data_IF_097259291688
#
_entry.id   IF_097259291688
#
_cell.length_a   1.000
_cell.length_b   1.000
_cell.length_c   1.000
_cell.angle_alpha   90.00
_cell.angle_beta   90.00
_cell.angle_gamma   90.00
#
_symmetry.space_group_name_H-M   'P 1'
#
loop_
_entity.id
_entity.type
_entity.pdbx_description
1 polymer ?
#
# COMPACT_ATOMS: atom_id res chain seq x y z
N UNK A 1 20.53 -3.13 -25.21
CA UNK A 1 20.23 -1.54 -25.31
C UNK A 1 19.17 -1.59 -25.00
N UNK A 2 18.98 -1.01 -23.83
CA UNK A 2 18.05 -0.61 -22.76
C UNK A 2 18.19 1.00 -22.86
N UNK A 3 17.48 1.85 -23.90
CA UNK A 3 17.79 2.84 -23.86
C UNK A 3 16.10 3.24 -23.90
N UNK A 4 16.01 3.71 -22.31
CA UNK A 4 14.48 3.90 -21.98
C UNK A 4 14.57 5.39 -22.77
N UNK A 5 13.99 5.43 -23.60
CA UNK A 5 13.49 6.43 -24.41
C UNK A 5 12.68 7.62 -23.94
N UNK A 6 11.89 7.50 -22.88
CA UNK A 6 11.34 8.09 -21.74
C UNK A 6 12.30 8.52 -20.38
N UNK A 7 12.15 9.33 -19.83
CA UNK A 7 12.44 9.91 -18.46
C UNK A 7 12.39 8.41 -17.79
N UNK A 8 12.83 8.46 -16.53
CA UNK A 8 12.81 7.18 -15.79
C UNK A 8 11.84 7.66 -14.76
N UNK A 9 10.61 7.50 -14.40
CA UNK A 9 9.50 7.84 -13.53
C UNK A 9 8.28 8.96 -14.13
N UNK A 10 9.01 9.58 -15.06
CA UNK A 10 8.22 10.13 -15.95
C UNK A 10 6.46 9.04 -16.79
N UNK A 11 5.58 9.99 -16.46
CA UNK A 11 4.19 9.11 -17.33
C UNK A 11 4.41 8.86 -18.94
N UNK A 12 4.60 8.06 -19.40
CA UNK A 12 4.31 7.89 -20.63
C UNK A 12 3.61 9.13 -21.63
N UNK A 13 2.46 9.52 -20.98
CA UNK A 13 1.24 10.38 -21.41
C UNK A 13 1.51 11.39 -20.34
N UNK A 14 1.19 12.90 -20.26
CA UNK A 14 0.53 13.86 -19.43
C UNK A 14 -0.10 14.76 -19.85
N UNK A 15 -1.33 15.22 -19.26
CA UNK A 15 -2.22 15.97 -19.97
C UNK A 15 -1.72 17.20 -20.08
N UNK A 16 -1.89 18.05 -20.66
CA UNK A 16 -1.18 20.12 -20.43
C UNK A 16 -2.19 20.63 -20.45
N UNK A 17 -2.59 21.30 -19.51
CA UNK A 17 -4.24 22.20 -19.52
C UNK A 17 -3.34 23.70 -19.45
N UNK A 18 -4.25 24.12 -20.42
CA UNK A 18 -4.16 25.88 -20.60
C UNK A 18 -4.88 26.43 -19.71
N UNK A 19 -5.23 27.00 -18.73
CA UNK A 19 -6.41 27.28 -17.98
C UNK A 19 -5.78 29.45 -17.66
N UNK A 20 -6.94 30.08 -16.97
CA UNK A 20 -7.43 31.06 -16.51
C UNK A 20 -6.26 31.61 -14.87
N UNK A 21 -5.39 31.56 -15.09
CA UNK A 21 -4.47 31.67 -13.81
C UNK A 21 -4.41 30.68 -12.97
N UNK A 22 -3.12 29.61 -14.08
CA UNK A 22 -2.67 28.77 -13.66
C UNK A 22 -2.18 28.77 -12.20
N UNK A 23 -1.84 29.70 -11.25
CA UNK A 23 -1.99 29.43 -9.71
C UNK A 23 -2.67 28.87 -9.06
N UNK A 24 -3.77 29.76 -9.16
CA UNK A 24 -5.07 29.19 -8.87
C UNK A 24 -5.71 27.74 -9.16
N UNK A 25 -5.05 27.69 -9.78
CA UNK A 25 -5.44 25.74 -10.31
C UNK A 25 -4.00 24.74 -9.52
N UNK A 26 -3.43 25.29 -9.13
CA UNK A 26 -1.97 24.59 -9.06
C UNK A 26 -2.33 24.35 -7.27
N UNK A 27 -2.46 25.52 -6.75
CA UNK A 27 -2.73 26.15 -5.62
C UNK A 27 -4.35 25.14 -4.88
N UNK A 28 -5.05 24.90 -5.84
CA UNK A 28 -6.50 24.39 -5.46
C UNK A 28 -6.38 22.97 -5.59
N UNK A 29 -5.52 22.23 -6.35
CA UNK A 29 -4.87 21.09 -6.43
C UNK A 29 -4.05 20.30 -5.41
N UNK A 30 -2.87 21.45 -4.94
CA UNK A 30 -2.29 21.08 -4.13
C UNK A 30 -3.11 21.07 -2.42
N UNK A 31 -4.43 21.90 -2.36
CA UNK A 31 -5.33 21.36 -1.07
C UNK A 31 -5.93 20.29 -1.40
N UNK A 32 -6.72 20.45 -2.54
CA UNK A 32 -7.62 19.56 -2.88
C UNK A 32 -7.42 17.97 -2.66
N UNK A 33 -6.38 17.74 -3.55
CA UNK A 33 -5.41 16.10 -3.93
C UNK A 33 -3.96 16.00 -3.20
N UNK A 34 -3.90 16.51 -2.65
CA UNK A 34 -2.65 16.63 -1.71
C UNK A 34 -1.04 17.19 -2.76
N UNK A 35 -1.39 17.56 -4.37
CA UNK A 35 -0.36 17.61 -5.22
C UNK A 35 0.99 18.46 -4.97
N UNK A 36 2.24 17.69 -5.65
CA UNK A 36 2.94 18.22 -5.29
C UNK A 36 3.24 19.00 -6.40
N UNK A 37 4.13 19.90 -6.32
CA UNK A 37 4.70 21.24 -7.62
C UNK A 37 6.46 20.47 -7.35
N UNK A 38 6.53 19.95 -9.05
CA UNK A 38 7.93 19.68 -9.49
C UNK A 38 8.79 20.29 -9.82
N UNK A 39 7.92 21.69 -10.68
CA UNK A 39 8.28 22.84 -11.70
C UNK A 39 7.70 23.91 -11.42
N UNK A 40 7.70 25.51 -12.11
CA UNK A 40 7.24 26.37 -12.14
C UNK A 40 8.10 27.17 -12.53
N UNK A 41 8.10 27.45 -13.55
CA UNK A 41 8.46 28.78 -14.81
C UNK A 41 7.67 30.03 -14.91
N UNK A 42 8.00 30.84 -14.50
CA UNK A 42 6.85 32.28 -14.63
C UNK A 42 7.47 32.81 -16.04
N UNK A 43 6.96 33.95 -16.68
CA UNK A 43 7.07 34.67 -17.68
C UNK A 43 7.40 35.85 -16.64
N UNK A 44 8.23 36.65 -17.58
CA UNK A 44 8.82 38.33 -16.86
C UNK A 44 7.52 39.13 -15.86
N UNK A 45 6.04 39.20 -16.43
CA UNK A 45 4.74 39.69 -16.09
C UNK A 45 4.13 38.98 -14.67
N UNK A 46 5.06 37.62 -14.19
CA UNK A 46 4.42 36.65 -12.92
C UNK A 46 3.54 35.83 -13.44
N UNK A 47 3.10 35.42 -14.61
CA UNK A 47 2.40 34.50 -15.07
C UNK A 47 3.03 33.67 -15.30
N UNK A 48 2.39 32.20 -14.66
CA UNK A 48 2.88 30.80 -15.34
C UNK A 48 3.04 30.52 -16.52
N UNK A 49 4.29 30.56 -17.14
CA UNK A 49 4.45 30.17 -18.83
C UNK A 49 4.47 28.37 -18.57
N UNK A 50 5.25 27.45 -17.51
CA UNK A 50 4.44 26.56 -17.57
C UNK A 50 5.10 25.70 -15.64
N UNK A 51 4.31 24.75 -16.03
CA UNK A 51 4.07 24.09 -14.60
C UNK A 51 4.03 22.71 -14.52
N UNK A 52 4.85 21.80 -14.10
CA UNK A 52 4.32 20.63 -13.35
C UNK A 52 4.35 20.32 -11.86
N UNK A 53 2.74 19.38 -12.15
CA UNK A 53 2.14 18.88 -10.94
C UNK A 53 2.38 17.42 -10.66
N UNK A 54 2.32 17.02 -9.21
CA UNK A 54 2.18 15.32 -9.60
C UNK A 54 1.48 15.33 -8.68
N UNK A 55 0.18 14.76 -9.24
CA UNK A 55 -0.96 14.10 -8.06
C UNK A 55 -0.57 12.31 -7.94
N UNK A 56 -0.32 12.28 -6.86
CA UNK A 56 -0.06 10.84 -6.84
C UNK A 56 1.34 9.97 -7.55
N UNK A 57 0.76 9.95 -8.56
CA UNK A 57 1.50 9.48 -9.84
C UNK A 57 1.59 9.87 -10.83
N UNK A 58 0.38 10.57 -11.05
CA UNK A 58 0.11 11.18 -12.57
C UNK A 58 0.47 12.63 -12.69
N UNK A 59 1.80 12.83 -13.62
CA UNK A 59 2.00 14.20 -13.74
C UNK A 59 0.71 14.81 -14.81
N UNK A 60 -0.05 15.96 -14.61
CA UNK A 60 -0.13 17.32 -14.90
C UNK A 60 0.69 18.89 -15.30
N UNK A 61 0.59 18.92 -16.30
CA UNK A 61 1.50 20.04 -16.80
C UNK A 61 0.31 21.39 -16.89
N UNK A 62 0.80 22.55 -16.31
CA UNK A 62 -0.03 23.47 -16.54
C UNK A 62 0.67 25.26 -17.13
N UNK A 63 -0.34 25.65 -18.13
CA UNK A 63 0.29 27.18 -18.20
C UNK A 63 -1.40 27.83 -18.03
N UNK A 64 -0.51 29.32 -18.10
CA UNK A 64 -1.66 30.52 -18.43
C UNK A 64 -1.77 30.36 -19.62
N UNK A 65 -3.30 31.22 -20.13
CA UNK A 65 -3.62 31.62 -21.32
C UNK A 65 -2.71 32.36 -22.02
N UNK A 66 -2.42 32.65 -23.30
CA UNK A 66 -2.00 33.42 -23.96
C UNK A 66 -1.83 34.13 -25.16
N UNK A 67 -1.69 35.29 -25.68
CA UNK A 67 -2.58 35.16 -27.36
C UNK A 67 -1.71 34.11 -28.34
N UNK A 68 -2.66 33.27 -28.79
CA UNK A 68 -2.36 31.97 -29.31
C UNK A 68 -2.44 30.45 -28.88
N UNK A 69 -2.82 31.11 -27.32
CA UNK A 69 -2.59 29.66 -26.59
C UNK A 69 -3.81 29.66 -25.54
N UNK A 70 -5.28 29.80 -25.84
CA UNK A 70 -6.31 29.88 -25.66
C UNK A 70 -6.42 28.83 -24.34
N UNK A 71 -6.86 29.43 -23.28
CA UNK A 71 -7.59 28.22 -21.72
C UNK A 71 -8.90 27.78 -22.78
N UNK A 72 -8.68 26.26 -22.53
CA UNK A 72 -10.02 25.40 -22.57
C UNK A 72 -10.52 24.53 -22.03
N UNK A 73 -11.45 24.52 -21.68
CA UNK A 73 -11.85 23.60 -20.50
C UNK A 73 -11.66 22.51 -21.13
N UNK A 74 -10.75 21.33 -19.79
CA UNK A 74 -10.24 20.03 -19.73
C UNK A 74 -11.64 19.64 -18.85
N UNK A 75 -11.43 18.07 -19.17
CA UNK A 75 -12.17 17.22 -18.12
C UNK A 75 -11.36 16.34 -17.52
N UNK A 76 -11.10 16.10 -16.45
CA UNK A 76 -9.40 15.36 -15.80
C UNK A 76 -10.99 14.73 -14.84
N UNK A 77 -10.14 13.01 -14.76
CA UNK A 77 -10.82 12.05 -13.89
C UNK A 77 -9.70 11.83 -12.89
N UNK A 78 -9.95 11.92 -11.76
CA UNK A 78 -9.33 11.82 -10.53
C UNK A 78 -10.27 10.81 -9.30
N UNK A 79 -9.64 9.20 -8.77
CA UNK A 79 -9.87 8.79 -8.24
C UNK A 79 -9.49 8.97 -6.60
N UNK A 80 -10.25 9.19 -5.72
CA UNK A 80 -10.33 9.81 -4.03
C UNK A 80 -10.86 8.89 -3.66
N UNK A 81 -10.26 8.65 -2.26
CA UNK A 81 -11.35 7.46 -1.25
C UNK A 81 -12.53 7.88 -0.45
N UNK A 82 -13.23 9.10 -0.75
CA UNK A 82 -14.44 9.62 -0.20
C UNK A 82 -14.84 11.07 -1.01
N UNK A 83 -15.73 10.40 -2.24
CA UNK A 83 -16.06 11.56 -3.14
C UNK A 83 -16.79 12.79 -2.34
N UNK A 84 -17.77 12.71 -1.66
CA UNK A 84 -18.45 13.31 -0.76
C UNK A 84 -17.12 14.33 -0.02
N UNK A 85 -16.41 13.83 1.00
CA UNK A 85 -15.46 14.78 1.82
C UNK A 85 -14.96 15.73 0.31
N UNK A 86 -14.17 15.13 -0.64
CA UNK A 86 -13.34 16.11 -1.22
C UNK A 86 -14.38 16.42 -2.41
N UNK A 87 -15.50 16.48 -2.60
CA UNK A 87 -16.71 17.33 -3.76
C UNK A 87 -16.87 18.84 -2.54
N UNK A 88 -16.83 18.33 -1.40
CA UNK A 88 -17.60 19.57 -0.27
C UNK A 88 -16.18 20.53 -0.33
N UNK A 89 -14.65 19.64 -0.01
CA UNK A 89 -13.94 20.89 -0.11
C UNK A 89 -13.31 21.73 -1.25
N UNK A 90 -13.83 20.82 -2.40
CA UNK A 90 -13.76 21.70 -3.64
C UNK A 90 -14.41 22.39 -3.86
N UNK A 91 -15.71 22.54 -3.15
CA UNK A 91 -16.62 23.71 -2.95
C UNK A 91 -15.91 25.11 -2.00
N UNK A 92 -15.71 24.79 -0.89
CA UNK A 92 -15.22 25.57 0.00
C UNK A 92 -13.75 26.21 -0.57
N UNK A 93 -13.00 25.59 -1.40
CA UNK A 93 -11.97 26.09 -1.78
C UNK A 93 -12.35 27.15 -3.20
N UNK A 94 -13.84 27.47 -3.39
CA UNK A 94 -14.14 28.09 -4.52
C UNK A 94 -14.59 27.79 -5.70
N UNK A 95 -14.20 26.10 -6.04
CA UNK A 95 -15.02 26.06 -7.41
C UNK A 95 -16.23 25.66 -7.32
N UNK A 96 -16.96 25.55 -8.66
CA UNK A 96 -18.36 25.89 -8.59
C UNK A 96 -18.65 24.38 -9.30
N UNK A 97 -20.06 23.90 -8.82
CA UNK A 97 -20.44 22.53 -8.12
C UNK A 97 -20.72 22.44 -10.50
N UNK A 98 -20.59 21.55 -10.68
CA UNK A 98 -21.21 20.94 -12.38
C UNK A 98 -21.99 19.82 -12.04
N UNK A 99 -21.82 18.90 -10.80
CA UNK A 99 -22.63 17.49 -10.80
C UNK A 99 -21.98 17.33 -9.45
N UNK A 100 -23.49 17.22 -8.25
CA UNK A 100 -23.41 16.72 -7.62
C UNK A 100 -23.15 15.19 -7.15
N UNK A 101 -22.61 14.98 -6.00
CA UNK A 101 -22.29 12.91 -6.15
C UNK A 101 -23.18 12.49 -5.98
N UNK A 102 -22.68 11.66 -7.18
CA UNK A 102 -24.63 10.77 -6.73
C UNK A 102 -23.90 9.00 -7.69
N UNK A 103 -24.61 8.38 -7.55
CA UNK A 103 -25.00 7.09 -8.01
C UNK A 103 -25.42 7.17 -9.10
N UNK A 104 -24.82 6.92 -10.82
CA UNK A 104 -25.56 6.41 -11.59
C UNK A 104 -25.58 4.87 -11.83
N UNK A 105 -25.80 4.28 -13.13
CA UNK A 105 -26.04 3.11 -14.03
C UNK A 105 -24.48 2.64 -13.56
N UNK A 106 -23.39 2.76 -13.53
CA UNK A 106 -22.00 2.53 -13.58
C UNK A 106 -21.54 2.33 -12.08
N UNK A 107 -20.87 1.54 -11.75
CA UNK A 107 -20.37 1.16 -9.98
C UNK A 107 -19.61 2.24 -9.47
N UNK A 108 -19.22 3.66 -10.51
CA UNK A 108 -18.76 4.84 -9.86
C UNK A 108 -19.51 5.56 -9.85
N UNK A 109 -19.58 5.86 -7.96
CA UNK A 109 -20.14 7.21 -7.36
C UNK A 109 -19.04 8.17 -8.08
N UNK A 110 -19.64 9.32 -8.46
CA UNK A 110 -19.10 10.36 -8.87
C UNK A 110 -19.74 11.68 -8.91
N UNK A 111 -19.06 12.99 -8.51
CA UNK A 111 -19.37 14.15 -8.87
C UNK A 111 -18.40 14.99 -9.45
N UNK A 112 -18.70 15.66 -9.67
CA UNK A 112 -17.75 17.36 -10.74
C UNK A 112 -18.05 18.65 -10.43
N UNK A 113 -16.84 18.84 -9.81
CA UNK A 113 -16.71 20.33 -9.73
C UNK A 113 -15.15 21.39 -10.63
N UNK A 114 -15.55 22.43 -11.20
CA UNK A 114 -15.03 23.19 -12.28
C UNK A 114 -14.37 24.48 -10.92
N UNK A 115 -12.99 24.50 -11.18
CA UNK A 115 -12.09 25.36 -10.65
C UNK A 115 -12.29 26.68 -10.70
N UNK A 116 -11.45 27.50 -11.24
CA UNK A 116 -11.71 28.92 -11.02
C UNK A 116 -10.90 29.09 -12.38
N UNK A 117 -9.93 28.06 -12.80
CA UNK A 117 -8.96 27.83 -14.13
C UNK A 117 -10.04 27.39 -15.34
N UNK A 118 -10.91 26.94 -14.94
CA UNK A 118 -12.20 26.66 -15.71
C UNK A 118 -12.29 24.78 -16.27
N UNK A 119 -11.48 24.35 -15.74
CA UNK A 119 -10.98 22.88 -15.94
C UNK A 119 -11.93 21.93 -15.03
N UNK A 120 -12.99 21.47 -15.20
CA UNK A 120 -13.47 19.82 -14.88
C UNK A 120 -13.27 18.71 -14.19
N UNK A 121 -13.17 19.12 -13.09
CA UNK A 121 -12.54 17.67 -12.11
C UNK A 121 -13.60 16.56 -11.77
N UNK A 122 -13.77 15.31 -12.48
CA UNK A 122 -14.48 14.77 -12.16
C UNK A 122 -14.37 13.49 -10.78
N UNK A 123 -14.30 14.27 -10.06
CA UNK A 123 -14.47 13.31 -8.38
C UNK A 123 -14.82 11.99 -8.51
N UNK A 124 -14.43 10.75 -8.54
CA UNK A 124 -14.94 9.42 -8.54
C UNK A 124 -14.35 8.51 -6.87
N UNK A 125 -15.18 7.89 -6.71
CA UNK A 125 -14.72 6.20 -5.91
C UNK A 125 -15.48 5.40 -7.18
N UNK A 126 -14.50 4.05 -7.28
CA UNK A 126 -15.28 2.77 -7.17
C UNK A 126 -16.19 2.33 -6.24
N UNK A 127 -17.29 2.77 -6.31
CA UNK A 127 -18.26 1.82 -5.29
C UNK A 127 -17.88 0.33 -5.73
N UNK A 128 -17.33 -0.14 -4.82
CA UNK A 128 -16.80 -1.36 -5.21
C UNK A 128 -15.28 -1.78 -4.37
N UNK A 129 -14.45 -0.88 -4.44
CA UNK A 129 -13.18 -0.48 -3.99
C UNK A 129 -13.30 -1.47 -2.22
N UNK A 130 -14.69 -0.49 -1.23
CA UNK A 130 -15.20 -0.62 -0.42
C UNK A 130 -16.05 -2.88 -0.66
N UNK A 131 -15.54 -3.26 -1.70
CA UNK A 131 -15.87 -4.96 -1.23
C UNK A 131 -14.39 -5.27 -1.12
N UNK A 132 -14.03 -5.41 0.46
CA UNK A 132 -13.27 -6.28 0.88
C UNK A 132 -13.57 -7.85 0.12
N UNK A 133 -12.73 -7.23 -1.04
CA UNK A 133 -12.62 -9.27 -1.92
C UNK A 133 -12.42 -10.00 -0.90
N UNK A 134 -13.54 -10.69 -0.73
CA UNK A 134 -13.44 -11.81 -0.26
C UNK A 134 -12.80 -13.09 -0.02
N UNK A 135 -11.54 -12.88 0.90
CA UNK A 135 -9.87 -13.64 1.00
C UNK A 135 -10.58 -15.01 1.15
N UNK A 136 -11.31 -15.10 2.27
CA UNK A 136 -11.85 -16.18 2.54
C UNK A 136 -12.14 -17.38 1.59
N UNK A 137 -13.13 -16.82 0.56
CA UNK A 137 -13.52 -17.69 -0.83
C UNK A 137 -12.16 -18.17 -1.67
N UNK A 138 -11.12 -17.67 -1.18
CA UNK A 138 -9.94 -17.44 -2.47
C UNK A 138 -8.74 -18.18 -1.41
N UNK A 139 -8.84 -18.81 -0.13
CA UNK A 139 -8.42 -19.99 0.76
C UNK A 139 -8.98 -21.40 0.64
N UNK A 140 -8.12 -22.31 0.42
CA UNK A 140 -8.54 -23.71 0.19
C UNK A 140 -8.03 -24.34 1.26
N UNK A 141 -8.92 -25.34 1.90
CA UNK A 141 -8.82 -26.34 2.62
C UNK A 141 -8.25 -27.40 1.99
N UNK A 142 -7.07 -28.10 2.23
CA UNK A 142 -6.55 -29.25 1.71
C UNK A 142 -6.41 -30.07 3.51
N UNK A 143 -7.05 -31.15 3.43
CA UNK A 143 -6.97 -32.19 4.50
C UNK A 143 -5.61 -32.98 4.19
N UNK A 144 -5.65 -33.34 5.55
CA UNK A 144 -4.36 -34.79 5.37
C UNK A 144 -2.97 -34.27 5.47
N UNK A 145 -2.37 -32.81 5.04
CA UNK A 145 -1.57 -32.45 4.19
C UNK A 145 -1.10 -31.29 5.33
N UNK A 146 0.01 -31.80 5.47
CA UNK A 146 1.56 -32.50 5.41
C UNK A 146 1.44 -33.72 5.81
N UNK A 147 0.53 -34.13 7.09
CA UNK A 147 0.39 -35.18 7.48
C UNK A 147 -1.33 -35.18 8.05
N UNK A 148 -1.70 -36.82 8.11
CA UNK A 148 -2.70 -37.58 8.29
C UNK A 148 -3.36 -36.54 9.39
N UNK A 149 -4.82 -35.59 9.44
CA UNK A 149 -5.63 -35.16 10.99
C UNK A 149 -5.10 -33.46 10.64
N UNK A 150 -4.55 -32.76 9.56
CA UNK A 150 -3.97 -31.77 9.55
C UNK A 150 -5.42 -30.89 8.13
N UNK A 151 -5.88 -30.04 8.58
CA UNK A 151 -6.86 -28.93 7.40
C UNK A 151 -5.78 -27.89 6.99
N UNK A 152 -5.08 -28.43 6.11
CA UNK A 152 -3.98 -26.97 5.85
C UNK A 152 -5.05 -26.06 5.06
N UNK A 153 -4.80 -25.02 5.12
CA UNK A 153 -4.99 -23.27 4.47
C UNK A 153 -4.08 -23.52 3.44
N UNK A 154 -4.39 -23.25 2.10
CA UNK A 154 -4.14 -23.37 1.21
C UNK A 154 -4.22 -21.86 0.40
N UNK A 155 -3.14 -20.67 0.54
CA UNK A 155 -3.36 -19.66 0.29
C UNK A 155 -3.13 -19.74 -1.25
N UNK A 156 -2.76 -20.46 -2.34
CA UNK A 156 -2.20 -20.24 -3.65
C UNK A 156 -3.49 -19.46 -4.36
N UNK A 157 -4.97 -20.00 -4.16
CA UNK A 157 -5.54 -19.65 -4.80
C UNK A 157 -5.78 -17.68 -5.02
N UNK A 158 -5.02 -17.17 -3.69
CA UNK A 158 -5.52 -15.61 -3.50
C UNK A 158 -3.85 -15.54 -4.60
N UNK A 159 -2.77 -16.13 -4.50
CA UNK A 159 -1.47 -15.42 -5.25
C UNK A 159 -2.06 -15.92 -6.99
N UNK A 160 -2.78 -16.86 -7.14
CA UNK A 160 -3.56 -17.17 -8.32
C UNK A 160 -4.50 -15.73 -9.22
N UNK A 161 -5.10 -15.13 -8.54
CA UNK A 161 -5.68 -14.62 -8.66
C UNK A 161 -5.42 -13.28 -8.84
N UNK A 162 -5.24 -12.46 -9.78
CA UNK A 162 -4.33 -10.74 -9.21
C UNK A 162 -5.06 -9.86 -8.90
N UNK A 163 -6.51 -10.17 -8.63
CA UNK A 163 -7.65 -9.31 -7.84
C UNK A 163 -7.61 -9.72 -6.47
N UNK A 164 -7.33 -10.77 -6.35
CA UNK A 164 -7.80 -11.21 -4.48
C UNK A 164 -6.18 -11.17 -4.33
N UNK A 165 -5.11 -10.95 -5.31
CA UNK A 165 -4.05 -10.72 -4.36
C UNK A 165 -3.20 -9.37 -4.22
N UNK A 166 -4.12 -8.48 -5.24
CA UNK A 166 -3.83 -6.95 -5.02
C UNK A 166 -4.50 -6.41 -3.95
N UNK A 167 -5.94 -7.23 -3.33
CA UNK A 167 -6.90 -6.84 -2.36
C UNK A 167 -6.05 -6.98 -1.78
N UNK A 168 -5.78 -8.51 -1.08
CA UNK A 168 -5.03 -9.06 -0.02
C UNK A 168 -4.23 -7.83 0.43
N UNK A 169 -3.02 -7.32 -0.25
CA UNK A 169 -1.90 -6.55 0.03
C UNK A 169 -2.24 -5.09 0.11
N UNK A 170 -3.13 -4.28 -0.50
CA UNK A 170 -4.33 -3.50 0.40
C UNK A 170 -4.85 -3.21 1.52
N UNK A 171 -5.68 -4.90 1.79
CA UNK A 171 -6.19 -5.05 3.15
C UNK A 171 -5.13 -5.24 4.21
N UNK A 172 -3.61 -5.74 3.80
CA UNK A 172 -2.49 -5.77 4.95
C UNK A 172 -2.25 -4.57 5.16
N UNK A 173 -2.00 -3.62 4.15
CA UNK A 173 -1.36 -2.17 4.24
C UNK A 173 -2.58 -1.62 5.22
N UNK A 174 -3.53 -1.53 5.27
CA UNK A 174 -4.26 -0.67 5.94
C UNK A 174 -4.79 -0.98 7.56
N UNK A 175 -4.31 -2.46 7.56
CA UNK A 175 -3.75 -2.58 9.20
C UNK A 175 -2.33 -1.89 9.50
N UNK A 176 -1.48 -1.24 9.01
CA UNK A 176 -0.33 -0.89 9.49
C UNK A 176 -0.46 0.66 9.37
N UNK A 177 0.01 1.05 10.82
CA UNK A 177 0.02 2.40 10.88
C UNK A 177 1.82 3.11 9.91
N UNK A 178 1.88 2.69 8.86
CA UNK A 178 3.28 3.39 7.57
C UNK A 178 3.56 4.42 8.30
N UNK A 179 2.93 5.12 9.13
CA UNK A 179 3.59 6.84 9.53
C UNK A 179 4.95 6.61 10.48
N UNK A 180 4.16 5.24 11.41
CA UNK A 180 5.24 4.82 12.63
C UNK A 180 6.17 3.34 12.09
N UNK A 181 6.05 3.17 10.77
CA UNK A 181 6.86 2.37 10.43
C UNK A 181 8.10 2.63 9.64
N UNK A 182 9.47 1.69 9.77
CA UNK A 182 10.48 1.94 8.97
C UNK A 182 10.83 0.54 7.99
N UNK A 183 10.41 -0.25 8.19
CA UNK A 183 10.90 -1.22 7.45
C UNK A 183 9.75 -2.76 7.27
N UNK A 184 9.81 -3.73 6.92
CA UNK A 184 8.73 -4.95 6.66
C UNK A 184 9.59 -6.17 6.92
N UNK A 185 9.62 -6.67 7.78
CA UNK A 185 10.76 -7.96 7.83
C UNK A 185 9.74 -9.51 7.61
N UNK A 186 10.17 -9.71 5.86
CA UNK A 186 9.12 -11.21 5.63
C UNK A 186 10.23 -12.34 6.31
N UNK A 187 9.27 -13.49 7.05
CA UNK A 187 10.12 -14.67 7.22
C UNK A 187 9.39 -15.37 5.56
N UNK A 188 10.62 -16.65 5.76
CA UNK A 188 10.49 -17.13 4.30
C UNK A 188 9.40 -18.53 4.67
N UNK A 189 9.49 -19.15 3.07
CA UNK A 189 9.64 -18.34 1.85
C UNK A 189 8.33 -17.80 1.75
N UNK A 190 6.92 -18.41 2.58
CA UNK A 190 5.72 -17.59 1.97
C UNK A 190 5.60 -16.29 2.89
N UNK A 191 5.77 -16.30 3.74
CA UNK A 191 5.76 -14.79 3.96
C UNK A 191 6.84 -13.81 2.79
N UNK A 192 7.21 -13.81 2.24
CA UNK A 192 8.01 -12.94 0.92
C UNK A 192 7.07 -13.13 -0.24
N UNK A 193 6.08 -13.63 -0.36
CA UNK A 193 4.64 -13.61 -1.41
C UNK A 193 4.25 -12.29 -0.91
N UNK A 194 4.19 -12.27 0.42
CA UNK A 194 3.21 -10.97 0.84
C UNK A 194 3.74 -9.76 1.11
N UNK A 195 4.36 -10.01 2.05
CA UNK A 195 5.81 -9.31 2.61
C UNK A 195 6.41 -8.09 1.39
N UNK A 196 7.54 -8.72 0.80
CA UNK A 196 8.03 -8.14 -0.24
C UNK A 196 6.59 -7.07 -1.25
N UNK A 197 5.82 -7.45 -1.86
CA UNK A 197 4.66 -6.36 -2.18
C UNK A 197 4.08 -5.32 -1.45
N UNK A 198 3.86 -5.47 0.34
CA UNK A 198 3.47 -5.06 0.96
C UNK A 198 4.41 -3.48 1.57
N UNK A 199 5.97 -4.39 1.75
CA UNK A 199 6.49 -3.50 1.61
C UNK A 199 6.36 -2.44 0.31
N UNK A 200 6.59 -3.14 -0.94
CA UNK A 200 6.40 -2.20 -2.23
C UNK A 200 5.20 -0.60 -1.86
N UNK A 201 4.18 -1.73 -1.51
CA UNK A 201 2.66 -0.86 -1.41
C UNK A 201 2.93 0.30 -0.19
N UNK A 202 3.88 0.21 0.75
CA UNK A 202 3.55 1.26 1.92
C UNK A 202 5.05 2.10 1.83
N UNK A 203 6.01 1.88 0.66
CA UNK A 203 6.68 2.37 0.06
C UNK A 203 8.36 2.58 1.57
N UNK A 204 8.40 0.99 1.82
CA UNK A 204 8.96 1.07 3.01
C UNK A 204 10.12 0.24 2.20
N UNK A 205 11.45 -0.24 2.97
CA UNK A 205 12.79 -1.19 2.84
C UNK A 205 11.93 -2.83 3.47
N UNK A 206 12.52 -3.80 2.07
CA UNK A 206 12.23 -4.65 2.66
C UNK A 206 13.38 -6.34 3.56
N UNK A 207 13.01 -6.82 4.70
CA UNK A 207 14.17 -6.97 5.05
C UNK A 207 13.94 -9.06 5.28
N UNK A 208 14.85 -9.78 4.35
CA UNK A 208 14.52 -11.16 3.89
C UNK A 208 14.93 -11.79 5.82
N UNK A 209 13.68 -12.63 6.49
CA UNK A 209 14.49 -13.35 7.68
C UNK A 209 14.40 -14.86 6.89
N UNK A 210 15.58 -15.70 6.87
CA UNK A 210 16.02 -16.98 5.98
C UNK A 210 16.13 -18.29 7.03
N UNK A 211 16.33 -19.25 6.67
CA UNK A 211 16.87 -20.36 6.94
C UNK A 211 17.92 -20.26 7.46
N UNK A 212 19.16 -20.87 7.99
CA UNK A 212 20.53 -20.89 7.72
C UNK A 212 21.03 -21.18 6.19
N UNK A 213 21.92 -20.15 5.84
CA UNK A 213 23.26 -20.50 4.72
C UNK A 213 21.89 -20.16 3.41
N UNK A 214 20.76 -19.45 3.66
CA UNK A 214 20.15 -18.96 2.35
C UNK A 214 20.73 -17.02 2.38
N UNK A 215 21.45 -16.70 3.26
CA UNK A 215 21.74 -15.17 3.40
C UNK A 215 22.83 -15.18 2.90
N UNK A 216 23.34 -14.47 1.89
CA UNK A 216 25.21 -14.80 1.48
C UNK A 216 26.37 -13.43 2.57
N UNK A 217 25.26 -12.51 3.62
CA UNK A 217 26.35 -11.66 3.94
C UNK A 217 26.08 -11.91 5.30
N UNK A 218 27.14 -11.41 6.30
CA UNK A 218 27.08 -11.47 7.76
C UNK A 218 26.08 -11.31 8.21
N UNK A 219 25.80 -12.65 8.71
CA UNK A 219 24.05 -12.30 9.65
C UNK A 219 24.15 -13.24 10.98
N UNK A 220 22.97 -12.81 11.71
CA UNK A 220 22.69 -13.06 13.21
C UNK A 220 21.83 -14.46 13.14
N UNK A 221 21.98 -15.30 13.64
CA UNK A 221 20.99 -16.54 13.78
C UNK A 221 20.23 -16.91 15.15
N UNK A 222 19.40 -16.93 15.12
CA UNK A 222 18.72 -17.83 16.88
C UNK A 222 17.81 -19.00 16.24
N UNK A 223 17.85 -20.19 17.32
CA UNK A 223 17.70 -21.25 17.17
C UNK A 223 15.92 -21.35 17.84
N UNK A 224 15.16 -21.99 17.48
CA UNK A 224 13.77 -22.32 18.25
C UNK A 224 13.47 -23.72 18.04
N UNK A 225 12.98 -24.62 19.34
CA UNK A 225 12.31 -25.67 19.50
C UNK A 225 10.91 -25.87 18.80
N UNK A 226 10.80 -26.99 17.80
CA UNK A 226 9.98 -27.74 17.26
C UNK A 226 9.18 -28.75 18.06
N UNK A 227 8.11 -29.01 17.60
CA UNK A 227 7.69 -30.59 18.44
C UNK A 227 8.66 -31.52 18.34
N UNK A 228 8.95 -31.24 16.90
CA UNK A 228 10.11 -32.64 16.63
C UNK A 228 11.11 -31.82 16.18
N UNK A 229 11.76 -31.94 16.82
CA UNK A 229 13.44 -31.56 16.49
C UNK A 229 14.06 -29.80 16.46
N UNK A 230 14.80 -29.36 16.34
CA UNK A 230 15.33 -27.64 15.99
C UNK A 230 15.10 -26.68 14.21
N UNK A 231 14.44 -25.52 14.20
CA UNK A 231 15.23 -24.79 13.40
C UNK A 231 15.79 -23.97 13.66
N UNK A 232 15.94 -22.87 13.04
CA UNK A 232 16.87 -21.54 12.93
C UNK A 232 16.16 -20.63 12.12
N UNK A 233 16.58 -19.63 12.34
CA UNK A 233 16.35 -18.30 11.67
C UNK A 233 17.44 -17.53 11.50
N UNK A 234 17.53 -16.66 10.04
CA UNK A 234 18.87 -15.66 10.06
C UNK A 234 18.26 -14.29 9.57
N UNK A 235 19.06 -13.32 10.12
CA UNK A 235 19.14 -11.91 9.60
C UNK A 235 20.01 -11.42 8.92
N UNK A 236 20.51 -10.58 7.97
CA UNK A 236 21.67 -9.75 7.73
C UNK A 236 22.15 -8.46 8.98
N UNK A 237 22.96 -8.71 9.91
CA UNK A 237 23.56 -7.72 10.25
C UNK A 237 23.16 -6.45 9.91
N UNK A 238 22.87 -6.22 9.07
CA UNK A 238 23.24 -4.18 8.51
C UNK A 238 21.96 -4.39 7.91
N UNK A 239 20.75 -5.44 8.51
CA UNK A 239 19.52 -5.58 7.75
C UNK A 239 18.33 -3.99 8.40
N UNK A 240 18.56 -3.49 9.53
CA UNK A 240 18.28 -2.13 10.16
C UNK A 240 19.12 -2.01 11.21
N UNK A 241 19.17 -0.59 10.98
CA UNK A 241 19.52 0.46 12.75
C UNK A 241 18.58 -0.06 14.19
N UNK A 242 19.53 0.44 15.30
CA UNK A 242 18.95 0.51 16.23
C UNK A 242 18.07 1.80 16.29
N UNK A 243 16.64 1.64 17.37
CA UNK A 243 15.76 2.66 17.50
C UNK A 243 14.65 2.19 16.36
N UNK A 244 14.58 1.29 15.37
CA UNK A 244 13.92 1.56 13.89
C UNK A 244 12.67 0.29 14.55
N UNK A 245 11.48 0.61 14.31
CA UNK A 245 10.16 0.23 13.97
C UNK A 245 10.13 -0.96 13.00
N UNK A 246 10.15 -2.22 13.22
CA UNK A 246 9.71 -3.35 12.23
C UNK A 246 8.26 -3.95 12.33
N UNK A 247 7.51 -4.43 11.15
CA UNK A 247 6.96 -4.99 10.97
C UNK A 247 7.12 -6.76 10.82
N UNK A 248 6.77 -7.66 11.47
CA UNK A 248 7.21 -8.76 10.92
C UNK A 248 5.66 -9.26 10.18
N UNK A 249 5.96 -9.89 9.02
CA UNK A 249 4.93 -10.37 8.44
C UNK A 249 5.60 -11.92 7.82
N UNK A 250 4.20 -12.57 7.78
CA UNK A 250 4.39 -13.84 7.39
C UNK A 250 2.80 -14.13 6.76
N UNK A 251 2.54 -15.61 6.33
CA UNK A 251 1.56 -15.95 5.61
C UNK A 251 0.41 -16.53 6.06
N UNK A 252 0.68 -17.50 7.53
CA UNK A 252 0.18 -18.02 8.06
C UNK A 252 0.49 -18.22 10.04
N UNK A 253 -0.39 -17.66 10.67
CA UNK A 253 -0.37 -18.00 12.34
C UNK A 253 -0.69 -19.05 12.69
N UNK A 254 0.07 -19.72 13.35
CA UNK A 254 -0.37 -21.14 13.73
C UNK A 254 0.26 -21.19 15.18
N UNK A 255 1.67 -21.51 15.96
CA UNK A 255 1.69 -21.60 17.04
C UNK A 255 2.88 -20.60 17.35
N UNK A 256 3.04 -20.06 16.39
CA UNK A 256 4.17 -18.23 16.83
C UNK A 256 5.40 -18.47 17.05
N UNK A 257 5.79 -19.57 16.88
CA UNK A 257 7.20 -20.52 17.53
C UNK A 257 7.91 -19.00 16.40
N UNK A 258 8.15 -19.46 15.42
CA UNK A 258 9.25 -18.68 13.71
C UNK A 258 9.11 -17.37 14.24
N UNK A 259 7.82 -17.09 14.37
CA UNK A 259 7.53 -15.46 14.79
C UNK A 259 8.20 -14.57 15.86
N UNK A 260 8.48 -14.97 16.72
CA UNK A 260 8.59 -15.15 17.83
C UNK A 260 10.56 -15.20 17.75
N UNK A 261 11.03 -16.08 17.01
CA UNK A 261 12.71 -16.00 16.80
C UNK A 261 12.52 -15.33 16.06
N UNK A 262 11.77 -14.25 15.20
CA UNK A 262 12.13 -13.39 14.22
C UNK A 262 11.75 -12.25 15.02
N UNK A 263 11.29 -12.33 16.21
CA UNK A 263 11.08 -10.75 16.49
C UNK A 263 12.64 -10.59 17.33
N UNK A 264 13.02 -11.95 18.32
CA UNK A 264 13.94 -12.16 18.73
C UNK A 264 15.57 -11.58 18.25
N UNK A 265 15.34 -11.92 16.48
CA UNK A 265 16.41 -11.22 16.13
C UNK A 265 16.57 -9.55 15.74
N UNK A 266 15.44 -9.38 15.45
CA UNK A 266 15.14 -7.74 15.32
C UNK A 266 15.34 -7.40 16.48
N UNK A 267 14.84 -7.75 17.80
CA UNK A 267 15.46 -6.36 18.95
C UNK A 267 17.06 -7.20 19.06
N UNK A 268 17.54 -8.23 18.65
CA UNK A 268 18.97 -8.51 18.46
C UNK A 268 20.04 -7.04 17.90
N UNK A 269 19.34 -7.12 17.03
CA UNK A 269 19.45 -5.65 15.91
C UNK A 269 19.65 -4.55 16.67
N UNK A 270 19.02 -4.73 17.80
CA UNK A 270 18.48 -2.97 18.44
C UNK A 270 17.25 -2.53 17.86
N UNK A 271 15.82 -2.96 17.39
CA UNK A 271 15.35 -2.50 16.52
C UNK A 271 14.21 -3.18 17.14
N UNK A 272 12.74 -2.12 17.34
CA UNK A 272 11.69 -2.53 17.66
C UNK A 272 10.80 -3.55 16.93
N UNK A 273 10.26 -4.66 17.19
CA UNK A 273 9.30 -4.63 16.86
C UNK A 273 7.53 -4.45 16.88
N UNK A 274 7.03 -3.77 15.94
CA UNK A 274 5.80 -2.76 16.15
C UNK A 274 4.43 -3.36 16.51
N UNK A 275 4.75 -4.44 15.44
CA UNK A 275 3.26 -5.39 15.52
C UNK A 275 4.37 -6.74 14.39
N UNK A 276 3.09 -8.05 14.49
CA UNK A 276 3.02 -9.48 13.39
C UNK A 276 2.01 -9.08 12.85
N UNK A 277 2.21 -8.87 11.48
CA UNK A 277 0.67 -9.08 10.55
C UNK A 277 1.17 -10.69 9.91
N UNK A 278 -0.54 -10.54 9.39
CA UNK A 278 -0.52 -12.26 8.84
C UNK A 278 -1.96 -12.44 7.85
N UNK A 279 -1.47 -13.25 7.04
CA UNK A 279 -2.77 -13.39 6.18
C UNK A 279 -3.98 -13.91 6.56
N UNK A 280 -3.83 -15.27 7.15
CA UNK A 280 -4.30 -15.81 8.21
C UNK A 280 -3.44 -16.38 9.71
N UNK A 281 -5.06 -16.77 10.44
CA UNK A 281 -4.40 -16.91 11.77
C UNK A 281 -5.09 -18.05 12.03
N UNK A 282 -4.63 -18.73 12.77
CA UNK A 282 -5.46 -20.22 12.92
C UNK A 282 -5.87 -19.89 14.69
N UNK A 283 -6.74 -19.28 14.95
CA UNK A 283 -7.47 -18.70 16.34
C UNK A 283 -7.43 -20.09 17.23
N UNK A 284 -7.58 -21.16 16.68
CA UNK A 284 -7.35 -22.20 17.88
C UNK A 284 -6.16 -22.99 18.11
N UNK A 285 -5.18 -22.24 17.68
CA UNK A 285 -3.60 -22.45 18.15
C UNK A 285 -3.12 -21.64 19.06
N UNK A 286 -2.51 -21.56 20.21
CA UNK A 286 -1.61 -20.28 21.03
C UNK A 286 -1.03 -19.41 20.16
N UNK A 287 -1.02 -19.23 18.70
CA UNK A 287 -0.12 -18.06 18.69
C UNK A 287 0.09 -16.81 18.98
N UNK A 288 -1.36 -16.45 18.65
CA UNK A 288 -1.42 -15.14 19.06
C UNK A 288 -1.12 -14.71 20.61
N UNK A 289 -1.92 -15.53 21.62
CA UNK A 289 -1.28 -15.14 23.01
C UNK A 289 -0.47 -15.46 23.24
N UNK A 290 1.23 -16.63 22.51
CA UNK A 290 2.31 -16.26 22.78
C UNK A 290 2.87 -15.40 22.45
N UNK A 291 2.59 -14.37 21.52
CA UNK A 291 3.20 -13.11 20.71
C UNK A 291 2.64 -11.80 21.86
N UNK A 292 1.59 -11.81 22.06
CA UNK A 292 1.33 -10.99 23.03
C UNK A 292 2.03 -10.97 24.12
N UNK A 293 2.08 -12.08 24.70
CA UNK A 293 2.52 -12.30 25.67
C UNK A 293 4.52 -12.05 25.84
N UNK A 294 4.95 -11.84 24.73
CA UNK A 294 6.23 -12.09 24.46
C UNK A 294 6.20 -10.19 23.82
N UNK A 295 5.06 -9.37 23.66
CA UNK A 295 4.83 -7.51 23.55
C UNK A 295 5.05 -7.76 22.13
N UNK A 296 4.78 -8.69 21.39
CA UNK A 296 4.50 -8.55 20.29
C UNK A 296 2.51 -8.12 19.51
N UNK A 297 2.62 -7.12 19.38
CA UNK A 297 0.70 -7.28 19.17
C UNK A 297 0.84 -7.72 17.43
N UNK A 298 -0.16 -8.28 17.45
CA UNK A 298 -1.04 -9.17 16.76
C UNK A 298 -2.04 -8.50 15.33
N UNK A 299 -1.94 -8.90 14.19
CA UNK A 299 -2.84 -8.39 13.27
C UNK A 299 -2.88 -9.47 11.97
N UNK A 300 -4.37 -9.47 11.99
CA UNK A 300 -4.29 -10.87 10.64
C UNK A 300 -5.85 -10.67 9.99
N UNK A 301 -5.62 -10.20 8.74
CA UNK A 301 -6.98 -10.49 8.22
C UNK A 301 -7.73 -11.47 8.28
N UNK A 302 -7.62 -12.83 8.39
CA UNK A 302 -8.60 -14.19 7.67
C UNK A 302 -8.29 -14.81 9.16
N UNK A 303 -9.31 -15.25 10.41
CA UNK A 303 -9.72 -15.60 11.64
C UNK A 303 -10.26 -17.16 11.29
N UNK A 304 -9.80 -18.49 11.56
CA UNK A 304 -10.22 -20.00 11.35
C UNK A 304 -10.21 -20.23 13.10
N UNK A 305 -11.43 -19.81 13.63
CA UNK A 305 -11.65 -20.72 14.77
C UNK A 305 -11.78 -21.97 15.00
N UNK A 306 -11.76 -22.41 14.25
CA UNK A 306 -11.82 -24.71 14.20
C UNK A 306 -11.10 -24.70 13.45
N UNK A 307 -10.87 -26.62 13.50
CA UNK A 307 -9.91 -26.81 12.46
C UNK A 307 -10.88 -27.24 11.42
N UNK A 308 -11.64 -27.37 11.12
CA UNK A 308 -12.89 -27.43 10.44
C UNK A 308 -13.64 -26.11 9.56
N UNK A 309 -13.22 -25.00 10.03
CA UNK A 309 -13.77 -23.78 9.22
C UNK A 309 -12.70 -23.04 8.11
#
# INVERSE_FOLDING_TARGET
>A
MNSSWHPAGQPMAAPYLVVQGADSTIEFLTQLLGARVLCRHLTPEGRVQHAEVLISDSLVMLADAAPGWQAREAHVHVYVPDVEARYRRALELGAESVQEPHRGNDPNRRGAVRDAGGTVWWISTHEGSETTFDLAANVRTVMDFPRPGIAFKDITPILSDPRAFSACIRQLAERVDAANLDAVAGIESRGFLFGAPLALELGKPFLPLRKPGKLPWKSRRVEYALEYGSDALEIHEDACAPGQKILLLDDLLATGGTVLAAAELVRGLGATVQSALFVIELGFLPGRQRLEAAGVPVESLLCYTGEED
#
